data_IF_496864543234
#
_entry.id   IF_496864543234
#
_cell.length_a   1.000
_cell.length_b   1.000
_cell.length_c   1.000
_cell.angle_alpha   90.00
_cell.angle_beta   90.00
_cell.angle_gamma   90.00
#
_symmetry.space_group_name_H-M   'P 1'
#
loop_
_entity.id
_entity.type
_entity.pdbx_description
1 polymer ?
#
# COMPACT_ATOMS: atom_id res chain seq x y z
N UNK A 1 -9.15 7.66 -3.63
CA UNK A 1 -9.25 6.98 -4.73
C UNK A 1 -8.66 5.96 -4.86
N UNK A 2 -9.22 4.22 -5.21
CA UNK A 2 -8.82 3.23 -4.75
C UNK A 2 -7.00 3.41 -5.80
N UNK A 3 -6.33 2.50 -4.68
CA UNK A 3 -5.12 2.18 -5.66
C UNK A 3 -4.63 1.07 -5.42
N UNK A 4 -4.27 0.31 -6.43
CA UNK A 4 -3.05 -0.72 -6.45
C UNK A 4 -1.35 0.14 -5.84
N UNK A 5 -0.67 -0.41 -4.96
CA UNK A 5 0.48 -0.17 -4.63
C UNK A 5 1.11 -1.43 -4.72
N UNK A 6 2.34 -1.83 -5.48
CA UNK A 6 3.38 -2.90 -5.51
C UNK A 6 4.26 -2.69 -4.46
N UNK A 7 4.86 -2.97 -3.58
CA UNK A 7 6.19 -2.50 -2.55
C UNK A 7 7.59 -3.79 -3.27
N UNK A 8 8.55 -3.51 -2.98
CA UNK A 8 9.69 -3.84 -3.06
C UNK A 8 9.89 -5.66 -3.25
N UNK A 9 9.35 -5.87 -2.02
CA UNK A 9 8.81 -7.03 -1.73
C UNK A 9 8.24 -8.05 -2.36
N UNK A 10 7.85 -7.66 -3.37
CA UNK A 10 6.61 -8.28 -4.51
C UNK A 10 5.28 -8.15 -3.80
N UNK A 11 4.97 -7.79 -2.72
CA UNK A 11 3.27 -7.84 -2.28
C UNK A 11 2.89 -6.47 -2.99
N UNK A 12 1.79 -7.05 -2.94
CA UNK A 12 0.59 -5.66 -3.42
C UNK A 12 -0.77 -5.31 -2.75
N UNK A 13 -0.63 -4.09 -2.48
CA UNK A 13 -1.81 -3.89 -1.50
C UNK A 13 -2.75 -3.02 -2.40
N UNK A 14 -3.93 -3.04 -1.88
CA UNK A 14 -5.60 -2.29 -2.79
C UNK A 14 -5.72 -1.47 -1.36
N UNK A 15 -5.89 -0.23 -1.72
CA UNK A 15 -6.58 0.40 -0.74
C UNK A 15 -7.22 2.18 -1.41
N UNK A 16 -7.44 2.91 -0.76
CA UNK A 16 -8.07 4.32 -0.80
C UNK A 16 -6.72 4.80 -0.59
N UNK A 17 -6.23 5.73 -1.70
CA UNK A 17 -5.10 6.65 -1.65
C UNK A 17 -5.53 7.90 -0.42
N UNK A 18 -5.08 8.18 0.76
CA UNK A 18 -5.34 9.41 1.60
C UNK A 18 -4.12 10.47 1.33
N UNK A 19 -3.28 9.91 1.51
CA UNK A 19 -1.88 11.31 1.75
C UNK A 19 -0.68 10.50 1.20
N UNK A 20 0.20 11.32 1.11
CA UNK A 20 1.69 10.98 0.88
C UNK A 20 2.62 12.35 1.54
N UNK A 21 3.25 11.71 2.22
CA UNK A 21 4.22 13.17 2.65
C UNK A 21 5.68 13.21 1.55
N UNK A 22 5.80 14.04 1.75
CA UNK A 22 7.28 14.39 1.03
C UNK A 22 8.57 15.10 1.78
N UNK A 23 8.57 15.29 3.11
CA UNK A 23 9.36 15.82 3.96
C UNK A 23 9.92 14.88 4.96
N UNK A 24 11.24 14.97 5.26
CA UNK A 24 11.61 14.14 5.50
C UNK A 24 12.05 12.19 5.57
N UNK A 25 11.29 12.10 5.40
CA UNK A 25 11.14 10.39 5.59
C UNK A 25 10.22 10.23 4.49
N UNK A 26 10.24 10.08 2.92
CA UNK A 26 9.07 10.09 2.79
C UNK A 26 8.08 8.77 2.33
N UNK A 27 6.83 9.30 2.47
CA UNK A 27 5.99 7.91 2.83
C UNK A 27 4.56 7.86 2.15
N UNK A 28 3.51 7.11 1.76
CA UNK A 28 2.36 6.81 1.12
C UNK A 28 1.32 6.07 2.51
N UNK A 29 0.44 6.71 2.46
CA UNK A 29 -1.13 6.41 3.40
C UNK A 29 -1.84 5.95 2.81
N UNK A 30 -2.18 4.43 2.61
CA UNK A 30 -3.11 4.00 2.23
C UNK A 30 -4.60 3.66 3.59
N UNK A 31 -5.79 4.26 3.18
CA UNK A 31 -6.91 3.74 4.25
C UNK A 31 -7.06 2.55 3.34
N UNK A 32 -8.45 1.69 4.39
CA UNK A 32 -8.65 0.35 3.84
C UNK A 32 -8.11 -0.51 3.56
N UNK A 33 -6.81 -0.25 3.40
CA UNK A 33 -6.05 -1.12 3.30
C UNK A 33 -5.94 -2.66 2.72
N UNK A 34 -5.56 -3.46 1.96
CA UNK A 34 -5.85 -5.18 2.23
C UNK A 34 -4.64 -6.11 1.52
N UNK A 35 -4.03 -6.72 1.26
CA UNK A 35 -3.15 -7.42 0.39
C UNK A 35 -3.96 -8.39 -0.26
N UNK A 36 -3.13 -8.03 -1.65
CA UNK A 36 -4.04 -9.26 -2.41
C UNK A 36 -3.05 -9.73 -3.56
N UNK A 37 -2.00 -9.74 -2.95
CA UNK A 37 -0.58 -10.11 -4.06
C UNK A 37 0.75 -10.32 -2.92
N UNK A 38 1.30 -11.50 -3.00
CA UNK A 38 3.23 -11.78 -2.58
C UNK A 38 3.41 -12.24 -0.84
N UNK A 39 4.28 -12.39 -0.47
CA UNK A 39 4.22 -12.86 0.78
C UNK A 39 3.34 -12.17 2.10
N UNK A 40 2.39 -11.29 1.82
CA UNK A 40 1.86 -10.48 2.76
C UNK A 40 0.08 -10.76 2.74
N UNK A 41 0.21 -11.72 1.72
CA UNK A 41 -1.20 -12.57 1.37
C UNK A 41 -1.72 -13.49 2.43
N UNK A 42 -2.06 -13.60 3.00
CA UNK A 42 -2.40 -14.54 4.10
C UNK A 42 -4.06 -14.80 3.66
N UNK A 43 -4.44 -16.31 4.51
CA UNK A 43 -5.89 -16.62 4.09
C UNK A 43 -6.66 -16.37 4.62
N UNK A 44 -7.35 -15.61 4.70
CA UNK A 44 -8.67 -14.82 5.75
C UNK A 44 -8.18 -13.01 5.74
N UNK A 45 -7.89 -12.58 4.60
CA UNK A 45 -7.20 -11.02 4.63
C UNK A 45 -8.29 -10.00 5.29
N UNK A 46 -7.64 -9.81 6.56
CA UNK A 46 -8.01 -8.58 7.13
C UNK A 46 -7.99 -7.34 6.72
N UNK A 47 -8.96 -6.70 6.58
CA UNK A 47 -8.77 -5.23 6.14
C UNK A 47 -8.34 -4.39 7.12
N UNK A 48 -6.89 -3.66 6.71
CA UNK A 48 -5.87 -2.72 7.54
C UNK A 48 -6.53 -1.23 7.51
N UNK A 49 -7.03 -1.23 8.52
CA UNK A 49 -7.49 0.72 8.45
C UNK A 49 -6.55 1.90 7.87
N UNK A 50 -5.41 1.70 8.00
CA UNK A 50 -4.05 2.33 8.06
C UNK A 50 -2.89 1.54 7.54
N UNK A 51 -2.31 1.96 6.44
CA UNK A 51 -1.09 1.14 5.88
C UNK A 51 -0.47 2.54 5.85
N UNK A 52 0.76 2.14 5.85
CA UNK A 52 2.01 2.96 5.87
C UNK A 52 2.81 2.21 4.77
N UNK A 53 3.50 3.08 3.82
CA UNK A 53 4.58 2.44 2.53
C UNK A 53 5.69 2.96 3.07
N UNK A 54 6.93 3.17 3.22
CA UNK A 54 7.85 3.82 2.68
C UNK A 54 7.86 3.81 1.18
N UNK A 55 7.95 5.26 0.84
CA UNK A 55 8.18 5.61 -0.58
C UNK A 55 9.77 5.08 -1.47
N UNK A 56 10.73 4.85 -0.23
CA UNK A 56 11.94 3.63 -0.39
C UNK A 56 11.52 2.09 -1.33
N UNK A 57 10.49 1.48 -0.18
CA UNK A 57 9.58 0.55 -0.80
C UNK A 57 8.66 0.32 -1.94
N UNK A 58 7.96 1.63 -2.33
CA UNK A 58 7.33 2.09 -3.82
C UNK A 58 7.93 1.92 -5.01
N UNK A 59 7.48 0.25 -5.55
CA UNK A 59 7.45 0.23 -6.88
C UNK A 59 6.69 1.11 -8.12
N UNK A 60 5.39 0.60 -7.45
CA UNK A 60 4.45 1.24 -8.69
C UNK A 60 3.09 1.52 -7.96
N UNK A 61 2.47 2.26 -8.06
CA UNK A 61 1.10 2.99 -7.78
C UNK A 61 0.19 2.99 -8.98
N UNK A 62 -0.60 2.43 -9.57
CA UNK A 62 -1.48 1.94 -10.19
C UNK A 62 -3.19 2.36 -9.92
N UNK A 63 -3.78 3.22 -10.61
CA UNK A 63 -5.49 3.65 -10.01
C UNK A 63 -6.13 2.52 -11.18
N UNK A 64 -7.01 2.27 -9.90
CA UNK A 64 -8.00 1.16 -10.34
C UNK A 64 -9.46 2.13 -10.44
#
# INVERSE_FOLDING_TARGET
MPVEITVRNGSKYEGIFHTAFTEGEPEIILRLAKAVSGKDKKEGAHLISQLIILSKDCMAINVI
#
